data_IF_567867936547
#
_entry.id   IF_567867936547
#
_cell.length_a   1.000
_cell.length_b   1.000
_cell.length_c   1.000
_cell.angle_alpha   90.00
_cell.angle_beta   90.00
_cell.angle_gamma   90.00
#
_symmetry.space_group_name_H-M   'P 1'
#
loop_
_entity.id
_entity.type
_entity.pdbx_description
1 polymer ?
#
# COMPACT_ATOMS: atom_id res chain seq x y z
N UNK A 1 -1.07 29.87 19.00
CA UNK A 1 0.09 29.99 17.68
C UNK A 1 -0.59 28.88 16.32
N UNK A 2 -1.99 28.27 16.20
CA UNK A 2 -2.65 27.81 15.18
C UNK A 2 -1.54 26.26 14.91
N UNK A 3 -1.08 26.03 15.25
CA UNK A 3 -0.41 24.40 15.62
C UNK A 3 -1.40 23.47 16.18
N UNK A 4 -1.53 22.16 15.84
CA UNK A 4 -1.99 21.51 16.83
C UNK A 4 -0.66 20.67 17.80
N UNK A 5 -1.17 20.13 18.91
CA UNK A 5 -0.28 19.20 19.79
C UNK A 5 0.39 18.08 19.07
N UNK A 6 -0.01 17.43 18.01
CA UNK A 6 -0.19 16.28 17.30
C UNK A 6 -1.15 15.93 15.97
N UNK A 7 -0.43 15.64 15.02
CA UNK A 7 -0.88 15.34 13.82
C UNK A 7 -0.98 13.47 13.65
N UNK A 8 -1.81 12.29 13.52
CA UNK A 8 -2.00 11.25 13.08
C UNK A 8 -1.71 11.02 11.51
N UNK A 9 -0.97 10.54 11.17
CA UNK A 9 -0.77 10.51 9.12
C UNK A 9 -0.95 9.23 8.68
N UNK A 10 -2.13 7.99 9.11
CA UNK A 10 -1.84 6.64 8.62
C UNK A 10 -1.49 6.66 6.88
N UNK A 11 -0.66 5.75 6.82
CA UNK A 11 -0.21 5.39 5.54
C UNK A 11 -0.47 3.93 5.18
N UNK A 12 -0.90 3.47 4.12
CA UNK A 12 -1.18 2.20 3.37
C UNK A 12 0.33 1.08 3.32
N UNK A 13 0.34 0.40 3.73
CA UNK A 13 1.28 -0.72 3.49
C UNK A 13 2.02 -0.58 2.63
N UNK A 14 1.38 -0.60 0.88
CA UNK A 14 1.71 -0.35 -0.10
C UNK A 14 2.69 0.66 -0.05
N UNK A 15 2.84 1.56 0.92
CA UNK A 15 3.82 2.65 0.41
C UNK A 15 5.12 2.00 1.58
N UNK A 16 6.62 2.63 0.74
CA UNK A 16 7.32 2.28 1.16
C UNK A 16 8.01 3.72 2.30
N UNK A 17 8.22 3.29 4.08
CA UNK A 17 8.33 5.12 4.76
C UNK A 17 9.57 5.76 4.24
N UNK A 18 10.67 5.55 3.66
CA UNK A 18 11.37 6.01 3.06
C UNK A 18 11.11 6.97 1.90
N UNK A 19 10.00 6.87 1.05
CA UNK A 19 9.57 7.67 0.48
C UNK A 19 8.77 9.10 1.31
N UNK A 20 8.93 9.16 2.03
CA UNK A 20 7.82 10.01 3.17
C UNK A 20 9.46 10.79 3.94
N UNK A 21 10.24 10.42 4.69
CA UNK A 21 11.62 10.91 5.37
C UNK A 21 11.92 12.30 4.50
N UNK A 22 11.57 12.50 2.96
CA UNK A 22 11.79 13.81 2.26
C UNK A 22 10.31 15.31 2.48
N UNK A 23 9.39 14.88 3.08
CA UNK A 23 8.19 15.49 3.55
C UNK A 23 9.01 16.14 4.69
N UNK A 24 9.29 14.58 6.02
CA UNK A 24 8.86 14.26 7.15
C UNK A 24 10.29 15.75 7.75
N UNK A 25 11.58 15.49 6.86
CA UNK A 25 12.58 16.63 7.28
C UNK A 25 11.89 18.14 6.95
N UNK A 26 11.21 18.44 5.85
CA UNK A 26 10.98 19.55 5.76
C UNK A 26 9.75 20.22 6.67
N UNK A 27 9.11 18.87 7.31
CA UNK A 27 8.38 19.55 8.20
C UNK A 27 9.11 19.83 9.45
N UNK A 28 10.10 19.14 9.94
CA UNK A 28 10.98 18.98 11.15
C UNK A 28 11.66 20.54 10.80
N UNK A 29 11.91 21.30 9.82
CA UNK A 29 12.63 22.48 9.57
C UNK A 29 11.52 23.69 10.22
N UNK A 30 10.65 23.64 10.09
CA UNK A 30 9.63 24.34 10.50
C UNK A 30 9.65 24.51 12.22
N UNK A 31 10.16 23.80 12.50
CA UNK A 31 10.42 23.69 14.67
C UNK A 31 8.99 23.84 15.11
N UNK A 32 7.69 23.16 14.40
CA UNK A 32 6.44 23.85 14.50
C UNK A 32 6.08 22.91 16.17
N UNK A 33 6.78 22.37 16.78
CA UNK A 33 5.89 21.48 18.36
C UNK A 33 5.49 20.51 17.80
N UNK A 34 4.71 20.17 16.64
CA UNK A 34 4.12 18.88 16.21
C UNK A 34 4.19 17.98 16.40
N UNK A 35 4.02 16.87 17.36
CA UNK A 35 4.21 15.08 17.24
C UNK A 35 3.49 14.85 16.44
N UNK A 36 4.58 14.05 15.50
CA UNK A 36 3.78 13.69 14.24
C UNK A 36 3.85 12.16 15.09
N UNK A 37 2.83 11.08 14.79
CA UNK A 37 2.33 9.86 14.29
C UNK A 37 2.42 9.12 13.31
N UNK A 38 3.21 8.34 12.78
CA UNK A 38 2.78 7.72 11.20
C UNK A 38 2.50 5.94 11.30
N UNK A 39 1.71 5.87 12.15
CA UNK A 39 1.11 4.39 11.65
C UNK A 39 0.82 4.37 10.43
N UNK A 40 0.99 2.42 9.87
CA UNK A 40 -0.06 2.07 8.57
C UNK A 40 -0.54 1.09 8.98
N UNK A 41 -1.28 1.16 8.16
CA UNK A 41 -2.87 0.09 7.83
C UNK A 41 -2.40 -0.72 6.96
N UNK A 42 -3.68 -1.86 6.45
CA UNK A 42 -3.82 -2.44 5.30
C UNK A 42 -4.85 -2.42 4.75
N UNK A 43 -5.22 -2.68 3.22
CA UNK A 43 -6.44 -2.11 2.78
C UNK A 43 -7.30 -1.31 3.46
N UNK A 44 -8.49 -1.43 3.35
CA UNK A 44 -9.54 -1.09 4.13
C UNK A 44 -9.42 -0.53 5.64
N UNK A 45 -8.04 -0.72 6.18
CA UNK A 45 -7.76 -0.07 7.63
C UNK A 45 -7.69 1.08 7.62
N UNK A 46 -6.71 1.51 5.90
CA UNK A 46 -7.05 2.91 5.98
C UNK A 46 -8.07 3.86 6.20
N UNK A 47 -9.01 3.95 5.24
CA UNK A 47 -10.35 4.06 5.32
C UNK A 47 -11.08 4.10 6.81
N UNK A 48 -10.92 2.92 7.80
CA UNK A 48 -11.41 3.04 8.80
C UNK A 48 -10.69 3.75 10.14
N UNK A 49 -9.73 3.75 9.60
CA UNK A 49 -8.62 4.92 10.70
C UNK A 49 -9.04 5.68 10.37
N UNK A 50 -9.26 6.89 9.44
CA UNK A 50 -10.12 8.23 9.10
C UNK A 50 -11.24 7.82 9.84
N UNK A 51 -12.30 6.80 9.59
CA UNK A 51 -14.24 7.39 9.56
C UNK A 51 -13.67 7.14 10.92
N UNK A 52 -13.06 6.63 11.84
CA UNK A 52 -13.12 6.31 13.46
C UNK A 52 -12.13 7.55 14.26
N UNK A 53 -11.93 8.48 13.36
CA UNK A 53 -10.97 9.52 14.09
C UNK A 53 -9.79 8.78 14.35
N UNK A 54 -9.11 7.83 14.17
CA UNK A 54 -7.98 7.20 14.74
C UNK A 54 -6.63 8.24 13.83
N UNK A 55 -7.18 8.73 12.46
CA UNK A 55 -6.52 9.20 11.83
C UNK A 55 -6.62 10.59 11.32
N UNK A 56 -5.93 11.57 11.33
CA UNK A 56 -5.98 12.91 10.55
C UNK A 56 -6.13 13.47 9.23
N UNK A 57 -5.13 12.23 8.56
CA UNK A 57 -4.92 12.29 7.29
C UNK A 57 -4.14 10.75 6.89
N UNK A 58 -4.76 10.56 5.94
CA UNK A 58 -4.26 9.35 5.31
C UNK A 58 -3.44 8.86 3.81
N UNK A 59 -2.52 8.41 3.69
CA UNK A 59 -1.78 8.42 2.49
C UNK A 59 -1.89 7.15 1.84
N UNK A 60 -2.10 6.85 1.15
CA UNK A 60 -2.16 5.75 0.10
C UNK A 60 -3.00 4.83 -0.14
N UNK A 61 -4.43 5.35 0.77
CA UNK A 61 -5.46 4.71 0.75
C UNK A 61 -6.44 4.09 -0.76
N UNK A 62 -6.94 3.14 -0.64
CA UNK A 62 -6.76 2.02 -2.06
C UNK A 62 -8.51 2.22 -1.91
N UNK A 63 -8.82 1.94 -3.05
CA UNK A 63 -10.50 1.98 -3.40
C UNK A 63 -11.39 3.05 -3.42
N UNK A 64 -12.15 3.45 -3.98
CA UNK A 64 -13.01 4.25 -4.61
C UNK A 64 -12.86 5.07 -3.00
N UNK A 65 -13.01 6.31 -2.33
CA UNK A 65 -13.30 6.85 -1.41
C UNK A 65 -14.84 6.64 -0.65
N UNK A 66 -14.89 5.98 0.37
CA UNK A 66 -15.88 5.83 0.89
C UNK A 66 -17.03 6.96 1.31
N UNK A 67 -18.37 6.73 1.70
CA UNK A 67 -19.00 7.52 2.28
C UNK A 67 -18.66 8.02 4.03
N UNK A 68 -18.01 9.10 4.10
CA UNK A 68 -17.31 9.13 5.44
C UNK A 68 -17.95 10.76 5.05
N UNK A 69 -18.76 11.03 6.19
CA UNK A 69 -18.83 12.45 6.41
C UNK A 69 -17.40 14.00 6.23
N UNK A 70 -18.08 14.69 5.70
CA UNK A 70 -17.19 15.87 5.30
C UNK A 70 -15.36 15.36 4.75
N UNK A 71 -15.47 14.10 4.05
CA UNK A 71 -14.23 13.67 3.48
C UNK A 71 -13.90 14.53 2.38
N UNK A 72 -12.83 14.71 2.44
CA UNK A 72 -12.12 15.55 1.30
C UNK A 72 -10.82 14.70 0.95
N UNK A 73 -10.22 14.26 -0.33
CA UNK A 73 -9.39 13.54 -1.09
C UNK A 73 -8.93 14.25 -2.25
N UNK A 74 -7.86 13.73 -2.30
CA UNK A 74 -7.08 13.92 -4.17
C UNK A 74 -6.39 12.24 -4.56
N UNK A 75 -6.67 12.14 -5.88
CA UNK A 75 -6.19 11.36 -6.02
C UNK A 75 -4.09 11.26 -5.90
N UNK A 76 -3.42 10.57 -5.74
CA UNK A 76 -1.90 10.44 -5.14
C UNK A 76 -1.26 9.96 -6.44
N UNK A 77 -2.34 8.76 -7.19
CA UNK A 77 -1.90 7.96 -8.47
C UNK A 77 -2.13 6.77 -8.28
N UNK A 78 -1.67 5.53 -9.10
CA UNK A 78 -2.18 4.72 -9.65
C UNK A 78 -0.50 3.65 -9.21
N UNK A 79 -1.18 2.45 -8.91
CA UNK A 79 -0.04 1.24 -8.60
C UNK A 79 -0.58 0.29 -8.96
N UNK A 80 0.54 0.04 -9.79
CA UNK A 80 0.67 -1.29 -10.96
C UNK A 80 1.32 -2.68 -10.24
N UNK A 81 0.64 -3.81 -10.45
CA UNK A 81 0.56 -5.15 -10.05
C UNK A 81 1.21 -6.42 -10.96
N UNK A 82 1.94 -6.88 -10.25
CA UNK A 82 2.82 -7.89 -10.96
C UNK A 82 2.32 -9.46 -10.28
N UNK A 83 1.75 -10.64 -10.82
CA UNK A 83 1.50 -11.79 -10.52
C UNK A 83 3.10 -12.66 -10.05
N UNK A 84 4.05 -13.07 -9.12
CA UNK A 84 5.32 -13.31 -9.24
C UNK A 84 5.30 -14.48 -8.01
N UNK A 85 6.27 -15.03 -8.65
CA UNK A 85 6.96 -16.32 -8.03
C UNK A 85 7.81 -16.51 -7.63
N UNK A 86 8.53 -17.11 -6.99
CA UNK A 86 9.86 -17.56 -6.46
C UNK A 86 10.42 -18.33 -7.98
N UNK A 87 11.58 -18.32 -8.07
CA UNK A 87 12.65 -18.85 -8.94
C UNK A 87 12.65 -19.87 -9.37
N UNK A 88 12.29 -20.71 -7.83
CA UNK A 88 12.20 -22.20 -8.19
C UNK A 88 11.19 -22.92 -7.82
N UNK A 89 9.97 -21.76 -7.79
CA UNK A 89 8.15 -22.31 -7.21
C UNK A 89 7.94 -22.97 -8.55
N UNK A 90 7.10 -24.23 -8.47
CA UNK A 90 6.24 -25.27 -9.35
C UNK A 90 6.04 -24.38 -10.94
N UNK A 91 5.24 -23.17 -10.31
CA UNK A 91 4.82 -21.99 -11.42
C UNK A 91 5.81 -21.66 -12.50
N UNK A 92 6.62 -21.49 -12.08
CA UNK A 92 7.94 -20.39 -12.77
C UNK A 92 8.01 -20.88 -14.44
N UNK A 93 7.50 -22.42 -14.43
CA UNK A 93 7.94 -23.38 -15.55
C UNK A 93 6.61 -23.70 -15.58
N UNK A 94 5.78 -23.30 -15.73
CA UNK A 94 3.94 -23.14 -15.97
C UNK A 94 4.27 -22.29 -17.34
N UNK A 95 3.43 -23.06 -18.39
CA UNK A 95 2.74 -22.05 -19.44
C UNK A 95 1.67 -21.20 -19.03
N UNK A 96 2.06 -20.07 -19.80
CA UNK A 96 1.05 -18.72 -19.68
C UNK A 96 -0.26 -19.02 -20.75
N UNK A 97 -1.25 -18.22 -20.22
CA UNK A 97 -1.29 -17.27 -19.26
C UNK A 97 -1.61 -18.57 -18.22
N UNK A 98 -1.42 -18.12 -16.53
CA UNK A 98 -1.66 -19.48 -15.59
C UNK A 98 -3.31 -19.35 -15.25
N UNK A 99 -3.61 -20.55 -15.36
CA UNK A 99 -4.96 -20.29 -15.35
C UNK A 99 -5.42 -20.63 -13.14
N UNK A 100 -6.45 -20.68 -13.12
CA UNK A 100 -6.81 -20.31 -11.98
C UNK A 100 -6.64 -21.56 -10.83
N UNK A 101 -6.58 -22.53 -11.81
CA UNK A 101 -6.67 -24.04 -11.67
C UNK A 101 -5.27 -24.35 -11.06
N UNK A 102 -4.41 -23.77 -11.57
CA UNK A 102 -3.18 -24.02 -11.74
C UNK A 102 -3.02 -23.27 -10.29
N UNK A 103 -3.36 -22.14 -10.15
CA UNK A 103 -3.09 -20.92 -8.86
C UNK A 103 -3.15 -21.75 -7.33
N UNK A 104 -5.23 -21.85 -7.56
CA UNK A 104 -5.30 -22.38 -6.54
C UNK A 104 -4.30 -23.78 -5.87
N UNK A 105 -3.67 -24.61 -6.69
CA UNK A 105 -2.95 -25.62 -6.27
C UNK A 105 -2.16 -25.50 -5.48
N UNK A 106 -1.45 -23.87 -5.14
CA UNK A 106 -0.37 -23.25 -4.35
C UNK A 106 -0.50 -22.01 -3.16
N UNK A 107 -0.26 -21.98 -2.49
CA UNK A 107 -0.12 -21.60 -1.25
C UNK A 107 -0.19 -19.80 -1.81
N UNK A 108 -1.36 -19.18 -1.46
CA UNK A 108 -1.00 -17.65 -1.48
C UNK A 108 -0.65 -16.88 -0.34
N UNK A 109 0.20 -15.80 -0.67
CA UNK A 109 0.59 -15.02 0.42
C UNK A 109 -0.17 -14.01 0.79
N UNK A 110 -0.73 -13.28 1.82
CA UNK A 110 -1.57 -12.07 1.97
C UNK A 110 -0.87 -11.32 3.09
N UNK A 111 -0.96 -9.91 3.03
CA UNK A 111 -0.93 -8.96 4.12
C UNK A 111 -2.39 -9.01 4.77
N UNK A 112 -2.50 -9.51 5.65
CA UNK A 112 -4.27 -9.18 6.17
C UNK A 112 -4.64 -7.81 6.25
N UNK A 113 -6.05 -7.75 5.77
CA UNK A 113 -6.50 -6.16 6.08
C UNK A 113 -6.89 -6.01 7.25
N UNK A 114 -5.83 -4.84 8.09
CA UNK A 114 -6.30 -4.32 9.32
C UNK A 114 -7.65 -3.39 9.74
N UNK A 115 -8.93 -3.52 8.63
CA UNK A 115 -10.49 -2.61 8.92
C UNK A 115 -10.80 -3.27 10.23
N UNK A 116 -11.16 -2.74 10.75
CA UNK A 116 -12.12 -2.83 11.88
C UNK A 116 -13.70 -3.14 11.64
N UNK A 117 -14.12 -4.55 11.16
CA UNK A 117 -15.69 -4.42 11.19
C UNK A 117 -15.34 -5.94 10.45
N UNK A 118 -17.13 -6.27 9.84
CA UNK A 118 -17.35 -7.86 9.40
C UNK A 118 -16.70 -7.92 8.00
N UNK A 119 -16.08 -7.07 7.32
CA UNK A 119 -14.96 -7.35 5.61
C UNK A 119 -13.81 -7.65 6.36
N UNK A 120 -13.14 -8.47 6.22
CA UNK A 120 -11.56 -8.53 6.19
C UNK A 120 -11.55 -9.06 4.53
N UNK A 121 -10.73 -8.42 3.87
CA UNK A 121 -10.70 -8.26 2.51
C UNK A 121 -8.92 -8.97 2.31
N UNK A 122 -9.49 -9.75 1.59
CA UNK A 122 -7.91 -10.69 0.68
C UNK A 122 -8.01 -10.34 -0.50
N UNK A 123 -7.07 -9.93 -1.04
CA UNK A 123 -7.00 -9.57 -2.77
C UNK A 123 -6.29 -10.83 -3.49
N UNK A 124 -6.57 -11.47 -4.41
CA UNK A 124 -6.42 -12.39 -5.05
C UNK A 124 -6.09 -13.97 -4.81
N UNK A 125 -7.14 -14.11 -3.61
CA UNK A 125 -6.83 -15.71 -2.90
C UNK A 125 -7.78 -15.97 -3.65
N UNK A 126 -8.10 -17.15 -4.38
CA UNK A 126 -9.40 -18.12 -4.92
C UNK A 126 -10.17 -18.66 -3.95
N UNK A 127 -11.24 -19.20 -3.63
CA UNK A 127 -11.85 -19.99 -3.09
C UNK A 127 -11.26 -21.12 -2.74
N UNK A 128 -10.95 -21.50 -1.03
CA UNK A 128 -10.71 -22.93 -0.92
C UNK A 128 -8.90 -22.80 -1.26
N UNK A 129 -8.58 -22.15 -1.62
CA UNK A 129 -6.42 -21.62 -1.62
C UNK A 129 -6.50 -21.57 -0.11
N UNK A 130 -4.99 -22.43 0.08
CA UNK A 130 -4.73 -22.23 1.28
C UNK A 130 -3.84 -20.70 1.38
N UNK A 131 -3.67 -20.08 2.85
CA UNK A 131 -2.86 -18.89 2.49
C UNK A 131 -2.24 -19.12 3.51
N UNK A 132 -0.98 -18.08 3.38
CA UNK A 132 -0.10 -17.73 4.35
C UNK A 132 0.04 -16.25 4.24
N UNK A 133 -0.62 -16.15 5.70
CA UNK A 133 -1.01 -14.58 6.01
C UNK A 133 0.22 -13.82 6.99
N UNK A 134 0.59 -13.02 6.51
CA UNK A 134 2.27 -11.79 6.83
C UNK A 134 2.04 -11.08 7.43
N UNK A 135 2.76 -10.67 8.05
CA UNK A 135 2.72 -9.20 8.84
C UNK A 135 2.93 -7.82 7.56
N UNK A 136 3.24 -7.81 6.89
CA UNK A 136 3.87 -7.09 5.79
C UNK A 136 3.76 -7.17 4.41
N UNK A 137 4.20 -6.07 3.79
CA UNK A 137 4.24 -6.67 2.69
C UNK A 137 5.72 -6.69 2.04
N UNK A 138 6.68 -6.25 3.11
CA UNK A 138 8.32 -7.09 2.98
C UNK A 138 8.22 -8.11 3.19
N UNK A 139 7.59 -9.01 4.01
CA UNK A 139 7.32 -10.25 4.69
C UNK A 139 7.02 -11.67 3.32
N UNK A 140 5.44 -10.60 3.13
CA UNK A 140 4.98 -11.08 1.36
C UNK A 140 5.94 -11.42 0.21
N UNK A 141 6.77 -10.17 0.24
CA UNK A 141 7.87 -10.50 -1.03
C UNK A 141 9.13 -11.06 -0.87
N UNK A 142 9.38 -11.49 0.78
CA UNK A 142 10.22 -12.77 0.57
C UNK A 142 9.80 -13.99 1.15
N UNK A 143 8.36 -14.34 1.33
CA UNK A 143 7.94 -15.22 1.07
C UNK A 143 7.48 -15.59 -0.15
N UNK A 144 7.14 -14.97 -1.25
CA UNK A 144 7.33 -15.57 -2.62
C UNK A 144 9.00 -15.83 -2.98
N UNK A 145 9.90 -14.90 -3.03
CA UNK A 145 11.03 -14.96 -3.27
C UNK A 145 11.73 -16.25 -2.49
N UNK A 146 11.43 -16.57 -1.45
CA UNK A 146 11.86 -18.27 -0.82
C UNK A 146 11.13 -19.33 -1.53
N UNK A 147 9.77 -18.91 -2.41
CA UNK A 147 9.18 -20.06 -3.39
C UNK A 147 8.00 -20.87 -1.68
N UNK A 148 7.70 -20.08 -1.09
CA UNK A 148 6.61 -20.73 -0.19
C UNK A 148 5.19 -20.81 -0.23
N UNK A 149 5.35 -19.36 -1.08
CA UNK A 149 3.97 -19.09 -1.48
C UNK A 149 3.74 -17.57 -3.14
N UNK A 150 2.57 -17.87 -3.16
CA UNK A 150 2.52 -16.77 -4.56
C UNK A 150 1.36 -15.87 -4.16
N UNK A 151 1.80 -14.67 -5.15
CA UNK A 151 0.03 -13.57 -5.22
C UNK A 151 0.66 -12.56 -6.22
N UNK A 152 -0.41 -11.35 -5.66
CA UNK A 152 0.02 -9.73 -6.66
C UNK A 152 1.04 -9.37 -5.83
N UNK A 153 2.16 -8.63 -6.28
CA UNK A 153 2.64 -7.45 -5.61
C UNK A 153 2.78 -6.22 -6.25
N UNK A 154 2.94 -5.72 -5.99
CA UNK A 154 3.07 -3.94 -5.98
C UNK A 154 4.55 -3.98 -7.26
N UNK A 155 4.57 -3.51 -8.75
CA UNK A 155 5.80 -3.76 -9.15
C UNK A 155 6.72 -3.36 -8.79
N UNK A 156 6.57 -2.12 -8.45
CA UNK A 156 7.70 -1.09 -7.95
C UNK A 156 8.67 -1.40 -7.01
N UNK A 157 7.87 -2.19 -5.81
CA UNK A 157 8.37 -2.79 -5.03
C UNK A 157 9.58 -4.12 -5.14
N UNK A 158 9.02 -4.46 -5.95
CA UNK A 158 9.87 -5.83 -6.88
C UNK A 158 10.61 -5.89 -8.03
N UNK A 159 10.67 -4.44 -8.96
CA UNK A 159 11.04 -4.70 -9.75
C UNK A 159 12.46 -4.98 -10.06
N UNK A 160 13.82 -4.61 -9.13
CA UNK A 160 14.80 -4.96 -8.72
C UNK A 160 14.99 -6.83 -8.63
N UNK A 161 14.14 -7.25 -8.31
CA UNK A 161 13.79 -9.15 -7.84
C UNK A 161 13.49 -10.03 -9.05
N UNK A 162 12.82 -9.03 -10.07
CA UNK A 162 12.10 -8.87 -11.44
C UNK A 162 13.50 -9.25 -12.26
N UNK A 163 14.26 -8.08 -12.16
CA UNK A 163 15.33 -7.97 -12.97
C UNK A 163 16.66 -9.10 -12.76
N UNK A 164 16.89 -8.72 -11.87
CA UNK A 164 17.72 -10.14 -11.04
C UNK A 164 17.29 -11.61 -11.32
N UNK A 165 16.08 -12.16 -11.48
CA UNK A 165 15.43 -13.37 -12.04
C UNK A 165 15.45 -14.56 -11.08
N UNK A 166 15.16 -13.50 -9.29
CA UNK A 166 15.17 -14.12 -8.03
C UNK A 166 12.70 -13.63 -8.09
N UNK A 167 12.63 -13.53 -8.55
CA UNK A 167 10.81 -13.49 -8.81
C UNK A 167 11.04 -13.74 -10.46
N UNK A 168 10.01 -14.57 -10.11
CA UNK A 168 9.62 -14.97 -12.02
C UNK A 168 8.13 -13.91 -12.09
N UNK A 169 7.97 -13.18 -13.04
CA UNK A 169 6.25 -12.84 -13.46
C UNK A 169 5.59 -13.63 -14.37
N UNK A 170 4.22 -13.91 -13.88
CA UNK A 170 3.63 -14.21 -14.66
C UNK A 170 2.03 -13.79 -15.24
N UNK A 171 1.75 -14.08 -16.25
CA UNK A 171 0.74 -13.86 -17.00
C UNK A 171 -0.30 -14.25 -15.93
N UNK A 172 -1.17 -14.30 -15.90
CA UNK A 172 -2.75 -15.05 -15.00
C UNK A 172 -3.80 -14.76 -16.27
N UNK A 173 -4.76 -15.61 -16.18
CA UNK A 173 -5.74 -15.56 -16.99
C UNK A 173 -6.74 -14.18 -16.47
N UNK A 174 -6.84 -14.19 -15.25
CA UNK A 174 -7.65 -13.10 -14.83
C UNK A 174 -6.67 -12.49 -13.90
N UNK A 175 -5.93 -11.03 -15.12
CA UNK A 175 -5.36 -10.27 -14.45
C UNK A 175 -5.70 -9.20 -13.23
N UNK A 176 -4.87 -8.84 -12.66
CA UNK A 176 -5.33 -7.90 -11.93
C UNK A 176 -5.07 -6.21 -11.96
N UNK A 177 -6.25 -5.82 -12.15
CA UNK A 177 -6.28 -4.24 -12.11
C UNK A 177 -5.51 -3.22 -11.40
N UNK A 178 -4.70 -2.28 -12.11
CA UNK A 178 -4.53 -0.96 -11.14
C UNK A 178 -4.97 -0.62 -10.21
N UNK A 179 -4.54 -0.14 -9.10
CA UNK A 179 -5.42 0.92 -7.97
C UNK A 179 -5.10 1.89 -8.52
N UNK A 180 -5.85 2.70 -8.29
CA UNK A 180 -5.76 4.42 -7.49
C UNK A 180 -5.40 4.42 -6.06
N UNK A 181 -4.36 5.19 -5.92
CA UNK A 181 -4.31 5.64 -4.49
C UNK A 181 -4.19 7.02 -3.93
N UNK A 182 -4.97 7.10 -2.72
CA UNK A 182 -5.77 8.64 -2.56
C UNK A 182 -4.62 8.66 -1.31
N UNK A 183 -5.28 10.57 -1.06
CA UNK A 183 -4.62 11.19 0.24
C UNK A 183 -6.17 11.53 0.53
N UNK A 184 -6.29 11.78 1.80
CA UNK A 184 -7.90 11.78 2.40
C UNK A 184 -7.77 12.47 3.94
N UNK A 185 -8.54 13.57 4.04
CA UNK A 185 -8.81 13.70 5.42
C UNK A 185 -10.39 14.32 5.91
N UNK A 186 -10.56 14.43 6.69
CA UNK A 186 -11.75 14.81 7.05
C UNK A 186 -12.13 16.36 7.39
N UNK A 187 -12.87 17.27 6.82
CA UNK A 187 -12.71 18.37 6.26
C UNK A 187 -13.67 19.79 7.53
N UNK A 188 -12.93 19.08 8.77
CA UNK A 188 -13.83 19.42 10.39
C UNK A 188 -12.49 19.33 11.16
N UNK A 189 -11.09 18.90 10.54
CA UNK A 189 -9.79 18.87 11.47
C UNK A 189 -9.47 20.50 10.64
N UNK A 190 -9.46 21.39 11.35
CA UNK A 190 -8.73 22.54 11.14
C UNK A 190 -7.51 22.44 11.86
N UNK A 191 -6.17 22.92 11.42
CA UNK A 191 -4.89 22.64 12.24
C UNK A 191 -3.66 23.15 11.13
N UNK A 192 -3.03 23.89 11.51
CA UNK A 192 -1.57 24.18 10.45
C UNK A 192 -0.78 23.19 9.92
N UNK A 193 -0.47 22.01 10.61
CA UNK A 193 0.04 20.77 10.64
C UNK A 193 -0.65 20.36 9.47
N UNK A 194 -1.60 19.94 9.53
CA UNK A 194 -2.75 19.01 8.36
C UNK A 194 -2.67 20.15 6.94
N UNK A 195 -2.98 20.97 7.43
CA UNK A 195 -3.42 22.34 6.03
C UNK A 195 -2.11 22.08 5.08
N UNK A 196 -0.32 22.09 6.04
CA UNK A 196 0.79 22.33 5.69
C UNK A 196 1.16 20.84 4.77
N UNK A 197 1.26 19.71 5.24
CA UNK A 197 0.71 18.22 4.86
C UNK A 197 0.30 17.85 3.36
N UNK A 198 -1.05 18.07 3.54
CA UNK A 198 -2.08 18.13 1.89
C UNK A 198 -1.44 19.14 1.42
N UNK A 199 -0.82 20.42 1.25
CA UNK A 199 -0.47 21.03 0.14
C UNK A 199 0.62 20.57 -0.23
N UNK A 200 1.85 19.96 0.90
CA UNK A 200 2.97 19.48 -0.16
C UNK A 200 2.79 17.97 -0.87
N UNK A 201 1.47 17.47 -0.16
CA UNK A 201 1.09 16.05 -0.70
C UNK A 201 0.84 16.59 -2.24
N UNK A 202 0.69 17.62 -2.55
CA UNK A 202 0.29 18.08 -3.86
C UNK A 202 1.14 18.19 -5.09
N UNK A 203 2.29 18.11 -4.41
CA UNK A 203 3.84 18.49 -5.06
C UNK A 203 3.62 17.28 -6.31
N UNK A 204 3.91 17.32 -7.03
CA UNK A 204 3.69 16.54 -8.67
C UNK A 204 5.00 15.76 -8.15
N UNK A 205 6.12 15.85 -7.82
CA UNK A 205 7.23 15.64 -7.82
C UNK A 205 7.32 14.54 -6.06
N UNK A 206 7.06 14.88 -5.04
CA UNK A 206 6.82 14.10 -3.66
C UNK A 206 5.42 13.11 -4.19
N UNK A 207 4.21 13.48 -5.38
CA UNK A 207 3.15 12.14 -5.54
C UNK A 207 4.37 10.95 -6.09
N UNK A 208 4.88 11.43 -7.31
CA UNK A 208 5.52 10.61 -8.22
C UNK A 208 6.37 9.30 -7.32
N UNK A 209 7.57 10.40 -6.26
CA UNK A 209 8.06 9.24 -5.56
C UNK A 209 7.45 8.35 -4.52
N UNK A 210 6.37 9.08 -3.74
CA UNK A 210 5.26 8.24 -2.80
C UNK A 210 4.98 7.02 -3.78
N UNK A 211 4.53 7.01 -4.94
CA UNK A 211 3.89 6.03 -5.52
C UNK A 211 4.50 4.83 -6.43
N UNK A 212 5.88 5.02 -7.24
CA UNK A 212 6.91 5.10 -7.38
C UNK A 212 8.20 4.32 -6.90
N UNK A 213 7.63 4.87 -5.11
CA UNK A 213 9.04 4.50 -4.67
C UNK A 213 10.26 4.77 -4.72
N UNK A 214 11.43 4.77 -3.93
CA UNK A 214 13.13 5.49 -3.98
C UNK A 214 13.53 5.01 -5.22
N UNK A 215 13.84 5.67 -6.01
CA UNK A 215 14.94 5.54 -7.29
C UNK A 215 15.84 5.10 -6.76
N UNK A 216 16.55 3.50 -7.30
CA UNK A 216 17.62 2.57 -7.41
C UNK A 216 18.63 3.42 -7.73
N UNK A 217 19.60 3.99 -7.37
CA UNK A 217 20.93 4.78 -8.05
C UNK A 217 21.61 3.22 -8.13
#
# INVERSE_FOLDING_TARGET
SGWEDRLTIVTDELLEFQTLLPIITDFDKLKSGVGLRIPHEVLGGTWSALREGRADLVIGATNEPPAIPRLRWFELGVMDWVFAVGQRHPLAAVAEPLQREAIQQHRAAVVADTSRGSSTRTYGVHGGQEQLAVPSMAAKIAAQRAGLAVGWLPRIRVSALLSSGELVEKKTADPREPNTLYVAWRGEHTGKALDWWVERLREPRLMKRLVNGVAVK
#
